data_IF_639558327919
#
_entry.id   IF_639558327919
#
_cell.length_a   1.000
_cell.length_b   1.000
_cell.length_c   1.000
_cell.angle_alpha   90.00
_cell.angle_beta   90.00
_cell.angle_gamma   90.00
#
_symmetry.space_group_name_H-M   'P 1'
#
loop_
_entity.id
_entity.type
_entity.pdbx_description
1 polymer ?
#
# COMPACT_ATOMS: atom_id res chain seq x y z
N UNK A 1 60.75 45.92 -25.08
CA UNK A 1 59.49 44.78 -25.08
C UNK A 1 59.25 44.56 -23.66
N UNK A 2 58.01 44.89 -23.40
CA UNK A 2 57.79 44.10 -21.74
C UNK A 2 56.14 43.97 -21.46
N UNK A 3 56.37 42.41 -21.40
CA UNK A 3 54.80 41.66 -21.71
C UNK A 3 54.27 41.38 -20.46
N UNK A 4 53.82 42.14 -19.88
CA UNK A 4 52.39 42.41 -18.44
C UNK A 4 51.83 41.11 -18.63
N UNK A 5 52.64 40.00 -17.91
CA UNK A 5 51.32 38.84 -18.08
C UNK A 5 51.15 39.17 -16.40
N UNK A 6 50.38 39.34 -16.31
CA UNK A 6 48.70 39.99 -15.26
C UNK A 6 48.31 38.11 -15.41
N UNK A 7 49.00 37.60 -14.04
CA UNK A 7 48.07 35.94 -14.02
C UNK A 7 46.84 36.18 -14.30
N UNK A 8 46.37 34.91 -14.52
CA UNK A 8 44.63 34.84 -15.33
C UNK A 8 43.85 34.35 -14.57
N UNK A 9 44.20 35.38 -13.11
CA UNK A 9 43.04 35.05 -11.87
C UNK A 9 41.71 34.88 -12.06
N UNK A 10 41.55 35.63 -12.96
CA UNK A 10 39.95 35.21 -13.12
C UNK A 10 39.35 34.08 -14.34
N UNK A 11 40.18 33.90 -14.77
CA UNK A 11 39.83 32.55 -15.56
C UNK A 11 39.84 31.13 -14.59
N UNK A 12 41.12 31.15 -13.60
CA UNK A 12 41.06 30.51 -12.55
C UNK A 12 39.80 30.58 -11.81
N UNK A 13 39.13 31.85 -10.95
CA UNK A 13 37.71 31.76 -10.00
C UNK A 13 36.94 31.30 -11.24
N UNK A 14 36.86 31.34 -12.65
CA UNK A 14 35.49 31.44 -13.00
C UNK A 14 35.40 29.53 -13.45
N UNK A 15 36.75 28.86 -13.80
CA UNK A 15 36.84 27.62 -13.82
C UNK A 15 36.47 26.84 -12.69
N UNK A 16 36.77 27.82 -11.38
CA UNK A 16 36.51 27.03 -9.34
C UNK A 16 35.06 27.16 -9.13
N UNK A 17 34.58 28.46 -10.03
CA UNK A 17 33.11 28.31 -9.38
C UNK A 17 32.18 27.51 -10.51
N UNK A 18 32.50 27.52 -11.72
CA UNK A 18 31.80 26.51 -12.54
C UNK A 18 31.91 24.86 -11.64
N UNK A 19 33.30 24.46 -11.16
CA UNK A 19 32.93 23.38 -10.90
C UNK A 19 32.50 23.20 -9.33
N UNK A 20 32.21 23.97 -8.72
CA UNK A 20 31.87 24.01 -7.64
C UNK A 20 30.11 24.18 -7.28
N UNK A 21 29.89 24.85 -8.87
CA UNK A 21 28.27 24.78 -9.23
C UNK A 21 27.96 23.04 -9.84
N UNK A 22 28.61 22.96 -10.69
CA UNK A 22 28.74 21.45 -10.52
C UNK A 22 28.52 20.45 -10.22
N UNK A 23 29.76 20.33 -9.28
CA UNK A 23 29.43 19.54 -8.08
C UNK A 23 28.60 20.19 -7.47
N UNK A 24 27.70 20.80 -6.74
CA UNK A 24 26.47 21.07 -6.10
C UNK A 24 25.73 20.56 -7.01
N UNK A 25 25.13 20.92 -8.53
CA UNK A 25 24.12 20.16 -9.05
C UNK A 25 24.49 19.23 -9.56
N UNK A 26 25.40 18.42 -9.22
CA UNK A 26 25.53 16.57 -9.31
C UNK A 26 25.05 16.43 -8.02
N UNK A 27 25.12 16.60 -6.84
CA UNK A 27 24.95 16.73 -5.58
C UNK A 27 23.56 16.68 -5.04
N UNK A 28 23.08 17.99 -5.70
CA UNK A 28 21.40 17.95 -5.38
C UNK A 28 20.60 17.28 -6.27
N UNK A 29 21.04 16.83 -7.29
CA UNK A 29 20.60 15.55 -8.38
C UNK A 29 20.32 14.11 -7.72
N UNK A 30 21.55 13.91 -6.86
CA UNK A 30 21.27 12.76 -6.29
C UNK A 30 20.67 12.59 -5.08
N UNK A 31 20.97 13.20 -3.97
CA UNK A 31 20.40 13.95 -2.95
C UNK A 31 19.06 14.71 -2.52
N UNK A 32 18.47 15.23 -3.80
CA UNK A 32 17.63 15.93 -3.83
C UNK A 32 16.01 14.88 -3.56
N UNK A 33 15.28 16.19 -2.89
CA UNK A 33 13.69 15.21 -3.01
C UNK A 33 13.07 15.19 -4.43
N UNK A 34 13.87 15.44 -5.65
CA UNK A 34 13.69 15.40 -7.17
C UNK A 34 14.08 13.99 -7.85
N UNK A 35 15.02 13.39 -6.84
CA UNK A 35 15.84 12.66 -7.42
C UNK A 35 15.09 11.23 -7.87
N UNK A 36 15.66 10.43 -8.63
CA UNK A 36 14.94 8.87 -9.22
C UNK A 36 14.77 8.01 -7.68
N UNK A 37 14.81 8.55 -6.59
CA UNK A 37 14.78 7.57 -5.37
C UNK A 37 13.81 7.85 -4.66
N UNK A 38 13.17 9.35 -4.62
CA UNK A 38 11.67 9.66 -4.07
C UNK A 38 10.63 9.06 -5.18
N UNK A 39 10.43 9.24 -6.57
CA UNK A 39 9.92 7.81 -7.25
C UNK A 39 9.91 6.80 -6.74
N UNK A 40 11.05 5.48 -6.83
CA UNK A 40 11.21 4.50 -6.24
C UNK A 40 10.84 3.99 -5.23
N UNK A 41 10.46 5.35 -4.02
CA UNK A 41 9.92 5.24 -2.66
C UNK A 41 8.48 4.99 -2.60
N UNK A 42 8.26 6.31 -3.64
CA UNK A 42 6.78 6.54 -3.70
C UNK A 42 5.92 5.18 -3.95
N UNK A 43 6.87 5.18 -5.40
CA UNK A 43 6.08 3.46 -6.14
C UNK A 43 5.78 2.64 -5.56
N UNK A 44 6.97 2.00 -4.26
CA UNK A 44 7.11 0.91 -3.67
C UNK A 44 5.97 0.82 -2.74
N UNK A 45 5.85 2.87 -1.79
CA UNK A 45 4.29 2.25 -0.72
C UNK A 45 3.18 2.62 -1.29
N UNK A 46 3.10 3.53 -2.87
CA UNK A 46 1.84 3.35 -3.50
C UNK A 46 1.26 1.31 -3.69
N UNK A 47 2.67 0.66 -3.88
CA UNK A 47 2.39 -1.03 -4.33
C UNK A 47 1.52 -1.55 -3.06
N UNK A 48 2.75 -1.10 -1.44
CA UNK A 48 2.37 -1.86 -0.68
C UNK A 48 0.65 -1.57 -0.46
N UNK A 49 0.26 -0.20 -0.34
CA UNK A 49 -0.89 0.41 -0.18
C UNK A 49 -2.28 -0.02 -0.92
N UNK A 50 -1.67 -0.64 -2.18
CA UNK A 50 -2.74 -1.19 -3.03
C UNK A 50 -2.79 -2.48 -2.87
N UNK A 51 -2.04 -3.57 -2.35
CA UNK A 51 -2.09 -4.53 -1.83
C UNK A 51 -3.05 -4.79 -0.53
N UNK A 52 -2.98 -3.88 0.20
CA UNK A 52 -3.54 -3.59 1.80
C UNK A 52 -5.28 -3.17 0.80
N UNK A 53 -5.40 -2.41 -0.12
CA UNK A 53 -6.84 -1.87 -0.30
C UNK A 53 -6.92 -3.40 -0.59
N UNK A 54 -6.57 -4.35 -1.83
CA UNK A 54 -7.01 -5.14 -2.72
C UNK A 54 -7.08 -6.51 -1.18
N UNK A 55 -6.51 -6.82 -0.07
CA UNK A 55 -6.73 -7.52 1.02
C UNK A 55 -8.27 -7.12 1.65
N UNK A 56 -8.51 -5.88 1.79
CA UNK A 56 -9.79 -5.36 2.70
C UNK A 56 -10.75 -5.40 1.60
N UNK A 57 -10.35 -5.04 0.27
CA UNK A 57 -11.98 -5.87 -0.38
C UNK A 57 -12.57 -6.66 -0.73
N UNK A 58 -10.98 -7.53 -0.50
CA UNK A 58 -11.59 -9.56 -0.72
C UNK A 58 -12.43 -9.67 0.81
N UNK A 59 -11.76 -9.19 1.75
CA UNK A 59 -12.64 -9.47 3.09
C UNK A 59 -14.61 -8.43 3.47
N UNK A 60 -14.12 -7.40 2.80
CA UNK A 60 -15.36 -6.84 2.34
C UNK A 60 -16.78 -7.84 1.80
N UNK A 61 -16.14 -8.05 0.78
CA UNK A 61 -16.91 -8.78 -0.23
C UNK A 61 -17.01 -10.56 0.22
N UNK A 62 -16.17 -10.52 1.11
CA UNK A 62 -16.50 -12.42 2.01
C UNK A 62 -17.76 -11.86 2.81
N UNK A 63 -17.31 -10.83 3.33
CA UNK A 63 -18.67 -10.55 4.95
C UNK A 63 -19.62 -9.96 4.32
N UNK A 64 -19.63 -9.72 2.77
CA UNK A 64 -20.85 -9.00 2.67
C UNK A 64 -21.80 -10.38 1.86
N UNK A 65 -21.05 -11.04 1.46
CA UNK A 65 -21.49 -12.66 1.06
C UNK A 65 -22.12 -13.40 2.27
N UNK A 66 -21.42 -13.48 3.11
CA UNK A 66 -22.05 -14.24 4.48
C UNK A 66 -23.18 -13.74 5.23
N UNK A 67 -22.97 -12.26 5.52
CA UNK A 67 -24.58 -11.29 5.41
C UNK A 67 -25.66 -11.04 4.85
N UNK A 68 -25.59 -11.49 3.13
CA UNK A 68 -26.20 -11.39 2.40
C UNK A 68 -26.84 -12.91 2.68
N UNK A 69 -26.15 -13.99 2.81
CA UNK A 69 -27.02 -15.27 2.85
C UNK A 69 -27.51 -15.74 4.38
N UNK A 70 -27.03 -14.77 5.34
CA UNK A 70 -27.69 -14.63 6.28
C UNK A 70 -28.95 -13.86 6.70
N UNK A 71 -29.21 -13.03 5.24
CA UNK A 71 -30.52 -12.12 5.26
C UNK A 71 -31.51 -13.06 5.22
N UNK A 72 -32.73 -12.51 5.49
CA UNK A 72 -34.38 -13.29 5.08
C UNK A 72 -34.55 -13.49 3.71
N UNK A 73 -34.01 -12.80 2.86
CA UNK A 73 -34.37 -13.43 1.80
C UNK A 73 -33.89 -14.36 1.43
N UNK A 74 -32.35 -14.80 1.71
CA UNK A 74 -31.98 -16.12 1.36
C UNK A 74 -31.58 -17.02 2.76
N UNK A 75 -31.82 -16.73 4.10
CA UNK A 75 -32.32 -17.60 5.37
C UNK A 75 -33.74 -18.62 5.36
N UNK A 76 -33.35 -19.57 5.34
CA UNK A 76 -34.79 -20.72 5.29
C UNK A 76 -34.57 -20.68 6.98
N UNK A 77 -35.39 -20.17 8.03
CA UNK A 77 -35.04 -20.29 9.46
C UNK A 77 -35.97 -21.70 9.34
N UNK A 78 -36.40 -22.20 8.76
CA UNK A 78 -37.31 -23.92 9.28
C UNK A 78 -35.99 -24.76 9.10
N UNK A 79 -34.97 -24.59 7.63
CA UNK A 79 -34.03 -25.55 7.32
C UNK A 79 -32.88 -25.04 8.56
N UNK A 80 -32.66 -23.83 8.91
CA UNK A 80 -31.66 -23.55 10.30
C UNK A 80 -32.07 -24.11 11.41
N UNK A 81 -33.46 -24.45 11.89
CA UNK A 81 -33.94 -24.90 13.11
C UNK A 81 -34.11 -26.33 13.13
N UNK A 82 -34.25 -26.84 11.94
CA UNK A 82 -33.66 -28.23 11.72
C UNK A 82 -32.51 -28.74 11.41
N UNK A 83 -31.03 -28.16 11.00
CA UNK A 83 -30.33 -28.50 11.11
C UNK A 83 -29.71 -28.02 12.51
N UNK A 84 -29.91 -27.36 13.24
CA UNK A 84 -29.78 -27.02 14.39
C UNK A 84 -30.21 -27.97 15.75
N UNK A 85 -31.44 -28.46 15.13
CA UNK A 85 -31.62 -30.09 16.06
C UNK A 85 -30.99 -30.99 15.52
N UNK A 86 -30.66 -31.08 14.24
CA UNK A 86 -29.97 -32.29 13.57
C UNK A 86 -28.09 -32.13 14.28
N UNK A 87 -27.71 -30.90 14.56
CA UNK A 87 -26.29 -31.05 14.73
C UNK A 87 -26.01 -30.36 16.46
N UNK A 88 -26.92 -29.90 16.71
CA UNK A 88 -26.89 -29.42 18.38
C UNK A 88 -27.56 -30.55 19.23
N UNK A 89 -28.22 -31.94 19.04
CA UNK A 89 -29.33 -32.43 19.66
C UNK A 89 -30.43 -31.57 20.18
N UNK A 90 -30.51 -30.39 20.35
CA UNK A 90 -31.92 -29.38 20.52
C UNK A 90 -33.18 -30.20 20.66
N UNK A 91 -33.66 -31.54 20.52
CA UNK A 91 -35.14 -31.80 21.24
C UNK A 91 -35.14 -31.58 22.53
N UNK A 92 -36.55 -30.67 22.52
CA UNK A 92 -37.23 -29.97 23.57
C UNK A 92 -37.26 -31.76 24.52
N UNK A 93 -36.86 -30.85 25.64
CA UNK A 93 -36.78 -31.58 27.05
C UNK A 93 -38.01 -33.20 26.91
N UNK A 94 -38.88 -32.67 26.20
CA UNK A 94 -40.80 -33.42 25.94
C UNK A 94 -40.56 -34.65 24.81
N UNK A 95 -39.61 -34.57 24.04
CA UNK A 95 -40.03 -35.48 22.57
C UNK A 95 -38.93 -36.92 22.97
N UNK A 96 -39.71 -37.86 22.73
CA UNK A 96 -39.31 -39.35 22.62
C UNK A 96 -38.96 -39.92 21.24
N UNK A 97 -37.81 -40.24 21.48
CA UNK A 97 -37.32 -41.00 20.28
C UNK A 97 -37.73 -42.06 20.18
N UNK A 98 -38.35 -42.53 19.25
CA UNK A 98 -38.75 -43.97 19.06
C UNK A 98 -38.44 -44.81 18.34
N UNK A 99 -37.42 -45.73 18.52
CA UNK A 99 -37.09 -46.55 17.64
C UNK A 99 -37.58 -47.81 17.25
#
# INVERSE_FOLDING_TARGET
MTRNSKPSLGSFAFFAIAFALSAYFTFAAVQGDFGLFRRVEIEAEAAALQQDLNQLSDNIQEMENLTRRLSDDFLDLDLLDEQARAVLGLLRADELVIQ
#
